data_IF_299977357600
#
_entry.id   IF_299977357600
#
_cell.length_a   1.000
_cell.length_b   1.000
_cell.length_c   1.000
_cell.angle_alpha   90.00
_cell.angle_beta   90.00
_cell.angle_gamma   90.00
#
_symmetry.space_group_name_H-M   'P 1'
#
loop_
_entity.id
_entity.type
_entity.pdbx_description
1 polymer ?
#
# COMPACT_ATOMS: atom_id res chain seq x y z
N UNK A 1 33.12 4.23 11.07
CA UNK A 1 32.23 4.79 10.63
C UNK A 1 30.96 4.65 11.09
N UNK A 2 30.21 5.32 11.34
CA UNK A 2 29.01 5.72 11.67
C UNK A 2 27.54 5.51 10.50
N UNK A 3 27.11 4.94 10.13
CA UNK A 3 26.01 5.01 8.63
C UNK A 3 25.03 5.13 9.59
N UNK A 4 24.73 7.13 10.22
CA UNK A 4 23.48 7.24 10.35
C UNK A 4 23.24 7.76 9.13
N UNK A 5 22.01 7.01 8.20
CA UNK A 5 21.38 6.81 7.24
C UNK A 5 20.56 8.00 7.58
N UNK A 6 20.70 9.30 7.12
CA UNK A 6 19.90 10.59 7.72
C UNK A 6 18.70 10.20 6.51
N UNK A 7 17.29 9.74 7.01
CA UNK A 7 15.88 9.53 7.17
C UNK A 7 15.94 10.76 5.99
N UNK A 8 15.42 11.00 4.37
CA UNK A 8 15.41 12.26 4.05
C UNK A 8 14.25 13.24 4.54
N UNK A 9 13.79 12.76 5.72
CA UNK A 9 13.14 13.41 6.04
C UNK A 9 13.21 14.05 7.49
N UNK A 10 14.57 14.62 7.53
CA UNK A 10 15.04 15.24 8.81
C UNK A 10 15.04 16.75 8.20
N UNK A 11 14.31 17.53 7.92
CA UNK A 11 14.12 18.98 8.10
C UNK A 11 14.60 19.92 6.91
N UNK A 12 15.82 19.66 6.13
CA UNK A 12 16.31 20.84 5.59
C UNK A 12 15.46 20.66 4.08
N UNK A 13 15.26 19.43 3.75
CA UNK A 13 14.91 18.80 2.32
C UNK A 13 13.37 18.29 2.69
N UNK A 14 12.79 18.44 3.84
CA UNK A 14 11.55 17.89 3.83
C UNK A 14 9.99 18.58 2.73
N UNK A 15 9.30 18.01 1.85
CA UNK A 15 8.54 18.36 0.84
C UNK A 15 7.39 17.83 1.58
N UNK A 16 6.34 18.29 2.03
CA UNK A 16 5.01 17.59 2.09
C UNK A 16 4.17 17.22 0.43
N UNK A 17 4.58 18.02 -0.22
CA UNK A 17 4.45 17.49 -1.64
C UNK A 17 4.61 16.01 -2.18
N UNK A 18 5.71 15.93 -2.38
CA UNK A 18 6.70 14.57 -2.33
C UNK A 18 6.48 14.07 -1.50
N UNK A 19 6.04 13.86 -0.02
CA UNK A 19 5.76 12.72 0.64
C UNK A 19 4.88 12.23 0.27
N UNK A 20 3.13 13.15 0.28
CA UNK A 20 2.49 12.92 0.56
C UNK A 20 2.04 11.88 -1.21
N UNK A 21 2.86 12.39 -1.98
CA UNK A 21 2.78 11.47 -3.81
C UNK A 21 2.98 10.57 -3.58
N UNK A 22 4.12 10.14 -2.71
CA UNK A 22 5.32 9.19 -2.60
C UNK A 22 3.93 7.94 -1.81
N UNK A 23 3.07 8.14 -0.74
CA UNK A 23 2.20 7.94 -0.27
C UNK A 23 1.22 6.91 -0.75
N UNK A 24 0.53 7.63 -2.35
CA UNK A 24 0.06 7.70 -3.00
C UNK A 24 0.44 6.35 -3.80
N UNK A 25 1.67 7.06 -4.01
CA UNK A 25 2.40 5.60 -5.01
C UNK A 25 2.35 3.86 -4.53
N UNK A 26 2.80 4.39 -3.07
CA UNK A 26 3.40 2.95 -1.95
C UNK A 26 2.42 2.31 -1.61
N UNK A 27 0.74 2.76 -1.31
CA UNK A 27 -0.40 2.38 -0.79
C UNK A 27 -1.33 2.16 -1.71
N UNK A 28 -1.83 2.89 -2.76
CA UNK A 28 -2.54 3.13 -3.81
C UNK A 28 -2.26 3.05 -4.78
N UNK A 29 -0.90 2.70 -5.43
CA UNK A 29 -0.50 2.22 -6.59
C UNK A 29 -1.09 3.48 -8.05
N UNK A 30 -1.23 4.40 -7.48
CA UNK A 30 -1.75 5.44 -8.46
C UNK A 30 -1.19 6.99 -7.78
N UNK A 31 -1.50 7.96 -8.74
CA UNK A 31 -0.92 9.34 -8.63
C UNK A 31 -2.45 9.96 -7.56
N UNK A 32 -1.83 10.84 -6.63
CA UNK A 32 -2.90 11.73 -6.32
C UNK A 32 -3.83 12.64 -7.28
N UNK A 33 -5.00 12.67 -6.93
CA UNK A 33 -5.87 13.58 -7.60
C UNK A 33 -5.56 15.11 -6.79
N UNK A 34 -5.93 16.21 -7.11
CA UNK A 34 -5.82 17.30 -6.59
C UNK A 34 -6.34 17.30 -5.40
N UNK A 35 -7.15 17.07 -5.09
CA UNK A 35 -8.56 17.34 -3.85
C UNK A 35 -7.54 16.71 -2.79
N UNK A 36 -7.29 15.37 -2.96
CA UNK A 36 -6.56 13.97 -1.78
C UNK A 36 -5.09 14.93 -1.37
N UNK A 37 -4.36 15.14 -2.55
CA UNK A 37 -3.16 15.52 -2.30
C UNK A 37 -3.08 17.23 -1.26
N UNK A 38 -4.28 18.18 -1.60
CA UNK A 38 -4.44 19.26 -1.09
C UNK A 38 -4.99 18.81 0.38
N UNK A 39 -5.52 17.97 0.83
CA UNK A 39 -6.45 17.32 2.06
C UNK A 39 -5.07 16.95 2.88
N UNK A 40 -4.63 15.95 2.17
CA UNK A 40 -3.11 15.44 3.06
C UNK A 40 -1.99 16.16 3.29
N UNK A 41 -1.80 16.98 2.28
CA UNK A 41 -0.80 18.63 2.34
C UNK A 41 -1.12 19.34 3.94
N UNK A 42 -2.39 19.72 3.93
CA UNK A 42 -3.05 20.61 4.68
C UNK A 42 -2.57 19.54 6.30
N UNK A 43 -3.28 18.44 6.35
CA UNK A 43 -2.79 17.83 7.32
C UNK A 43 -1.51 18.20 8.10
N UNK A 44 -0.28 18.44 7.57
CA UNK A 44 0.64 17.91 7.85
C UNK A 44 1.43 19.92 8.14
N UNK A 45 0.90 20.49 7.06
CA UNK A 45 1.31 21.84 6.93
C UNK A 45 1.07 23.07 8.17
N UNK A 46 -0.43 22.44 8.44
CA UNK A 46 -1.31 23.09 9.56
C UNK A 46 -0.50 23.57 11.11
N UNK A 47 0.59 22.23 10.70
CA UNK A 47 1.51 22.21 12.04
C UNK A 47 2.34 23.43 12.49
N UNK A 48 2.66 24.17 13.27
CA UNK A 48 3.70 25.46 13.68
C UNK A 48 5.02 24.69 13.69
N UNK A 49 5.07 23.68 14.44
CA UNK A 49 6.14 23.18 15.33
C UNK A 49 6.72 22.30 14.74
N UNK A 50 7.96 21.91 14.90
CA UNK A 50 8.90 20.20 14.75
C UNK A 50 8.02 19.26 15.13
N UNK A 51 7.86 19.12 15.91
CA UNK A 51 6.95 17.70 16.77
C UNK A 51 5.49 17.99 16.60
N UNK A 52 5.20 18.90 16.46
CA UNK A 52 3.80 19.03 16.07
C UNK A 52 3.93 17.97 14.28
N UNK A 53 4.60 18.56 13.45
CA UNK A 53 5.17 18.00 12.36
C UNK A 53 5.27 16.47 12.48
N UNK A 54 6.51 16.47 13.14
CA UNK A 54 7.02 14.66 13.01
C UNK A 54 5.00 14.25 13.31
N UNK A 55 4.43 14.25 14.61
CA UNK A 55 3.46 13.71 14.61
C UNK A 55 2.43 13.66 13.52
N UNK A 56 1.42 14.80 12.78
CA UNK A 56 1.27 14.55 11.46
C UNK A 56 1.57 14.12 10.37
N UNK A 57 3.35 13.58 10.58
CA UNK A 57 4.22 12.85 9.30
C UNK A 57 3.77 11.16 9.54
N UNK A 58 3.93 10.82 10.92
CA UNK A 58 3.31 9.74 11.71
C UNK A 58 2.07 9.58 11.06
N UNK A 59 0.84 10.23 11.67
CA UNK A 59 -0.54 10.33 11.66
C UNK A 59 -1.23 10.04 10.21
N UNK A 60 -0.74 10.61 8.89
CA UNK A 60 -0.64 10.59 8.15
C UNK A 60 -0.29 9.12 7.02
N UNK A 61 0.82 8.78 7.49
CA UNK A 61 1.71 7.46 7.23
C UNK A 61 0.67 6.49 7.63
N UNK A 62 0.05 6.49 9.26
CA UNK A 62 -0.72 5.40 9.59
C UNK A 62 -1.80 5.38 8.73
N UNK A 63 -2.79 6.55 8.21
CA UNK A 63 -4.16 6.33 7.87
C UNK A 63 -4.05 5.82 6.32
N UNK A 64 -2.89 6.24 5.32
CA UNK A 64 -2.24 5.46 3.93
C UNK A 64 -2.27 3.77 4.62
N UNK A 65 -1.49 3.36 5.19
CA UNK A 65 -1.54 1.82 6.00
C UNK A 65 -2.66 1.26 6.45
N UNK A 66 -3.89 1.97 6.99
CA UNK A 66 -4.89 1.78 7.73
C UNK A 66 -5.87 1.62 6.47
N UNK A 67 -5.79 2.63 5.59
CA UNK A 67 -6.79 3.04 4.46
C UNK A 67 -7.40 1.61 4.11
N UNK A 68 -8.84 1.79 3.65
CA UNK A 68 -9.86 0.80 3.01
C UNK A 68 -8.99 0.61 1.35
N UNK A 69 -7.86 1.51 1.22
CA UNK A 69 -7.74 1.08 -0.26
C UNK A 69 -6.23 0.10 0.34
N UNK A 70 -5.80 0.63 0.87
CA UNK A 70 -4.34 -0.82 1.03
C UNK A 70 -4.96 -1.67 1.57
N UNK A 71 -5.96 -1.79 2.36
CA UNK A 71 -6.60 -3.21 3.66
C UNK A 71 -7.22 -3.97 2.15
N UNK A 72 -7.57 -3.68 1.63
CA UNK A 72 -8.20 -4.18 0.04
C UNK A 72 -7.11 -4.75 -0.98
N UNK A 73 -6.02 -4.49 -1.27
CA UNK A 73 -5.22 -4.63 -2.59
C UNK A 73 -3.56 -4.92 -2.00
N UNK A 74 -2.94 -3.95 -1.46
CA UNK A 74 -1.62 -4.72 -0.90
C UNK A 74 -1.61 -5.53 0.01
N UNK A 75 -2.58 -5.27 1.42
CA UNK A 75 -2.58 -6.02 2.26
C UNK A 75 -3.32 -7.06 2.12
N UNK A 76 -4.26 -7.33 0.86
CA UNK A 76 -4.93 -8.67 1.04
C UNK A 76 -3.91 -9.77 0.11
N UNK A 77 -2.81 -9.18 -0.84
CA UNK A 77 -1.90 -9.71 -1.53
C UNK A 77 -1.10 -9.97 -0.58
N UNK A 78 -0.33 -9.79 0.67
CA UNK A 78 0.57 -9.70 1.64
C UNK A 78 -0.33 -11.24 2.01
N UNK A 79 -1.75 -10.89 2.77
CA UNK A 79 -1.87 -12.03 3.84
C UNK A 79 -2.64 -13.35 2.74
N UNK A 80 -2.89 -13.05 1.53
CA UNK A 80 -3.01 -14.69 0.38
C UNK A 80 -1.08 -15.26 0.54
N UNK A 81 -0.51 -14.69 -0.01
CA UNK A 81 0.73 -15.30 -0.11
C UNK A 81 1.43 -15.54 1.49
N UNK A 82 0.93 -14.97 2.53
CA UNK A 82 1.21 -15.45 3.84
C UNK A 82 0.54 -17.00 4.45
N UNK A 83 -0.62 -16.87 4.29
CA UNK A 83 -1.72 -17.95 4.14
C UNK A 83 -1.31 -18.95 3.05
N UNK A 84 -0.85 -19.09 2.22
CA UNK A 84 -0.98 -20.08 0.93
C UNK A 84 0.68 -20.65 1.44
N UNK A 85 1.58 -20.01 1.79
CA UNK A 85 3.13 -19.99 1.19
C UNK A 85 3.63 -19.81 2.72
N UNK A 86 3.23 -19.30 3.71
CA UNK A 86 4.06 -18.79 5.23
C UNK A 86 5.16 -17.48 4.79
N UNK A 87 4.81 -16.68 3.58
CA UNK A 87 5.36 -15.95 3.12
C UNK A 87 6.70 -14.79 3.87
N UNK A 88 6.18 -14.81 5.00
CA UNK A 88 6.54 -13.57 6.17
C UNK A 88 7.30 -12.57 5.17
N UNK A 89 7.80 -11.65 5.55
CA UNK A 89 9.01 -10.56 4.72
C UNK A 89 9.32 -11.34 3.66
N UNK A 90 9.55 -12.03 3.06
CA UNK A 90 10.15 -12.96 1.93
C UNK A 90 9.24 -12.60 0.65
N UNK A 91 8.33 -12.02 0.74
CA UNK A 91 7.09 -11.88 -0.52
C UNK A 91 7.83 -10.14 -1.27
N UNK A 92 8.38 -11.12 -2.31
CA UNK A 92 9.17 -10.06 -3.46
C UNK A 92 8.53 -8.98 -4.02
N UNK A 93 8.85 -7.59 -3.86
CA UNK A 93 8.62 -6.59 -3.73
C UNK A 93 7.85 -6.71 -5.47
N UNK A 94 8.28 -7.29 -6.41
CA UNK A 94 7.72 -7.51 -7.42
C UNK A 94 6.78 -8.05 -7.92
N UNK A 95 6.41 -8.62 -7.26
CA UNK A 95 5.52 -10.26 -7.21
C UNK A 95 4.25 -9.53 -6.48
N UNK A 96 4.66 -8.58 -5.32
CA UNK A 96 3.61 -7.84 -4.40
C UNK A 96 2.62 -6.46 -5.08
N UNK A 97 4.21 -5.77 -5.95
CA UNK A 97 3.56 -5.01 -6.50
C UNK A 97 2.94 -5.27 -7.94
N UNK A 98 2.85 -6.30 -8.50
CA UNK A 98 1.74 -7.06 -9.44
C UNK A 98 0.47 -7.15 -9.17
N UNK A 99 0.76 -7.59 -8.04
CA UNK A 99 -0.75 -8.34 -7.63
C UNK A 99 -1.73 -7.13 -7.22
N UNK A 100 -1.29 -6.42 -6.73
CA UNK A 100 -1.39 -4.95 -6.15
C UNK A 100 -2.10 -4.13 -6.96
N UNK A 101 -1.38 -3.87 -8.31
CA UNK A 101 -1.79 -3.15 -9.47
C UNK A 101 -3.05 -4.18 -9.90
N UNK A 102 -3.23 -5.35 -10.04
CA UNK A 102 -4.08 -5.84 -10.48
C UNK A 102 -5.49 -5.77 -9.99
N UNK A 103 -5.52 -6.04 -8.53
CA UNK A 103 -6.72 -5.49 -7.62
C UNK A 103 -6.76 -4.09 -7.72
N UNK A 104 -5.61 -3.57 -7.19
CA UNK A 104 -6.15 -1.61 -7.33
C UNK A 104 -6.77 -1.38 -9.00
N UNK A 105 -6.54 -2.02 -10.02
CA UNK A 105 -6.78 -1.61 -11.48
C UNK A 105 -8.15 -0.98 -11.32
N UNK A 106 -8.41 0.44 -12.01
CA UNK A 106 -9.59 1.18 -12.38
C UNK A 106 -10.50 1.47 -10.93
N UNK A 107 -9.73 1.00 -10.45
CA UNK A 107 -10.43 1.59 -8.75
C UNK A 107 -10.10 2.95 -8.09
N UNK A 108 -10.94 3.74 -7.75
CA UNK A 108 -11.09 4.87 -6.70
C UNK A 108 -11.79 4.82 -5.76
N UNK A 109 -11.40 4.52 -4.54
CA UNK A 109 -12.55 4.38 -3.33
C UNK A 109 -13.50 5.67 -2.89
N UNK A 110 -14.87 5.69 -3.20
CA UNK A 110 -15.89 6.03 -3.19
C UNK A 110 -16.60 6.68 -4.48
N UNK A 111 -15.87 6.28 -5.20
CA UNK A 111 -16.32 6.51 -6.68
C UNK A 111 -17.66 5.44 -6.93
N UNK A 112 -18.62 6.28 -8.06
CA UNK A 112 -19.48 5.15 -8.54
C UNK A 112 -18.75 3.83 -9.01
N UNK A 113 -19.49 2.38 -8.85
CA UNK A 113 -19.10 1.30 -9.37
C UNK A 113 -17.40 0.70 -8.80
N UNK A 114 -17.24 1.39 -7.73
CA UNK A 114 -15.66 1.31 -7.21
C UNK A 114 -15.71 -0.25 -6.92
N UNK A 115 -16.67 -0.50 -5.64
CA UNK A 115 -16.77 -1.50 -5.13
C UNK A 115 -16.93 -2.76 -6.02
N UNK A 116 -17.52 -2.30 -6.76
CA UNK A 116 -17.94 -3.91 -7.98
C UNK A 116 -17.29 -3.98 -8.71
N UNK A 117 -15.97 -3.10 -9.51
CA UNK A 117 -14.98 -3.45 -9.80
C UNK A 117 -13.44 -3.88 -8.83
N UNK A 118 -13.75 -3.39 -7.94
CA UNK A 118 -13.06 -3.87 -6.86
C UNK A 118 -12.72 -5.79 -6.40
N UNK A 119 -14.04 -5.86 -6.08
CA UNK A 119 -15.08 -7.05 -6.20
C UNK A 119 -14.53 -8.42 -7.52
N UNK A 120 -15.00 -7.57 -8.52
CA UNK A 120 -14.17 -8.23 -10.38
C UNK A 120 -12.56 -8.59 -9.88
N UNK A 121 -12.18 -7.66 -9.63
CA UNK A 121 -10.48 -7.99 -9.28
C UNK A 121 -9.81 -8.41 -8.71
N UNK A 122 -10.14 -8.55 -7.54
CA UNK A 122 -10.49 -9.88 -6.14
C UNK A 122 -10.66 -11.29 -6.66
N UNK A 123 -11.33 -11.28 -7.49
CA UNK A 123 -11.98 -13.13 -8.26
C UNK A 123 -11.01 -13.16 -9.11
N UNK A 124 -10.77 -12.06 -10.06
CA UNK A 124 -9.46 -12.36 -10.72
C UNK A 124 -8.48 -12.83 -10.07
N UNK A 125 -7.89 -12.17 -9.34
CA UNK A 125 -6.55 -12.08 -8.76
C UNK A 125 -6.68 -13.44 -8.20
N UNK A 126 -7.92 -14.00 -6.99
CA UNK A 126 -7.64 -15.60 -6.25
C UNK A 126 -7.57 -16.51 -7.28
N UNK A 127 -8.06 -15.99 -8.53
CA UNK A 127 -8.33 -17.04 -9.38
C UNK A 127 -7.06 -17.64 -10.04
N UNK A 128 -6.38 -16.85 -10.67
CA UNK A 128 -4.89 -16.73 -11.13
C UNK A 128 -4.21 -16.86 -10.04
N UNK A 129 -4.27 -16.49 -8.66
CA UNK A 129 -3.16 -17.36 -7.46
C UNK A 129 -3.48 -18.68 -7.49
N UNK A 130 -4.46 -19.31 -7.66
CA UNK A 130 -4.94 -20.68 -7.13
C UNK A 130 -4.16 -21.56 -8.68
N UNK A 131 -4.52 -21.13 -9.66
CA UNK A 131 -4.16 -21.60 -10.85
C UNK A 131 -2.37 -21.35 -11.59
N UNK A 132 -2.19 -20.48 -10.86
CA UNK A 132 -0.82 -19.82 -11.80
C UNK A 132 0.38 -21.03 -11.62
N UNK A 133 1.78 -20.20 -11.56
CA UNK A 133 2.78 -20.94 -11.78
C UNK A 133 3.09 -21.28 -10.22
N UNK A 134 3.08 -20.33 -9.82
CA UNK A 134 3.13 -20.58 -8.13
C UNK A 134 2.41 -20.83 -7.34
N UNK A 135 1.53 -21.51 -7.50
CA UNK A 135 0.47 -22.49 -6.87
C UNK A 135 1.13 -23.75 -6.95
N UNK A 136 2.22 -24.09 -7.76
CA UNK A 136 2.97 -25.40 -8.04
C UNK A 136 4.41 -25.64 -6.50
N UNK A 137 3.74 -25.21 -5.23
CA UNK A 137 4.79 -26.02 -4.10
C UNK A 137 4.13 -26.48 -2.85
N UNK A 138 3.38 -27.55 -3.07
CA UNK A 138 2.51 -28.38 -2.22
C UNK A 138 1.62 -28.15 -1.54
N UNK A 139 0.21 -28.69 -1.04
CA UNK A 139 -0.72 -28.43 -0.55
C UNK A 139 -0.45 -29.01 0.86
N UNK A 140 -0.58 -28.20 1.90
CA UNK A 140 0.10 -28.38 3.11
C UNK A 140 -1.01 -29.65 3.91
N UNK A 141 -1.66 -30.35 3.18
CA UNK A 141 -2.14 -31.15 3.74
C UNK A 141 -2.45 -32.53 2.93
N UNK A 142 -0.81 -33.14 3.27
CA UNK A 142 -0.85 -34.55 2.71
C UNK A 142 -1.04 -35.28 4.48
N UNK A 143 -2.11 -36.16 4.66
CA UNK A 143 -2.39 -36.99 5.74
C UNK A 143 -1.30 -37.97 5.73
N UNK A 144 -0.70 -38.08 6.69
CA UNK A 144 0.50 -39.06 7.23
C UNK A 144 -0.32 -40.40 6.89
#
# INVERSE_FOLDING_TARGET
HSWKLTNPVQEPSFNTDFFVRQHYIDFSNREADASGLAFWKNQIDECTTPECREIRKINVSAAFFLSIEFQQTGYLVYKANQASFNSHEFLKLRDFLSDTQEIGRGVVIGQPGADAQLEANKQKFFLDFVLGPSSGMQPPFQPR
#
